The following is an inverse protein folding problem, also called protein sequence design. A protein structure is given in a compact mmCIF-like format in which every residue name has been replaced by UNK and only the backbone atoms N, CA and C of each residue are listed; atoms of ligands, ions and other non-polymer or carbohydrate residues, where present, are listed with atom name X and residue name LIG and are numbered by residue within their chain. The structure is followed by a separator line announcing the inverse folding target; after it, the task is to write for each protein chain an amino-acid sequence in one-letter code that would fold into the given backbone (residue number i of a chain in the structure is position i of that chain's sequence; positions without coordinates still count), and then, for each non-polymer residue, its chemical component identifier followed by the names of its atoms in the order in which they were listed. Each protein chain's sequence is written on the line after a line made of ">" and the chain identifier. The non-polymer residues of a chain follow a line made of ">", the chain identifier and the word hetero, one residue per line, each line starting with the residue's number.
data_IF_969576387705
#
_entry.id   IF_969576387705
#
_cell.length_a   1.000
_cell.length_b   1.000
_cell.length_c   1.000
_cell.angle_alpha   90.00
_cell.angle_beta   90.00
_cell.angle_gamma   90.00
#
_symmetry.space_group_name_H-M   'P 1'
#
loop_
_entity.id
_entity.type
_entity.pdbx_description
1 polymer ?
#
# COMPACT_ATOMS: atom_id res chain seq x y z
N UNK A 1 10.91 -4.18 11.42
CA UNK A 1 10.23 -3.18 12.36
C UNK A 1 10.24 -2.01 11.53
N UNK A 2 9.08 -1.61 11.62
CA UNK A 2 9.49 0.35 11.16
C UNK A 2 7.79 0.96 12.19
N UNK A 3 8.48 2.48 13.29
CA UNK A 3 7.63 2.61 13.65
C UNK A 3 7.65 4.28 13.77
N UNK A 4 6.89 5.13 13.36
CA UNK A 4 6.25 6.06 13.08
C UNK A 4 7.86 7.16 12.26
N UNK A 5 7.95 6.18 11.36
CA UNK A 5 9.06 6.97 10.42
C UNK A 5 8.42 7.36 8.98
N UNK A 6 9.00 8.77 8.91
CA UNK A 6 8.84 9.33 7.08
C UNK A 6 9.34 8.88 6.76
N UNK A 7 9.13 7.74 5.67
CA UNK A 7 9.99 7.08 4.33
C UNK A 7 9.44 8.24 3.01
N UNK A 8 10.88 8.16 2.23
CA UNK A 8 10.57 8.08 0.90
C UNK A 8 11.55 7.63 0.16
N UNK A 9 10.90 6.83 -0.22
CA UNK A 9 11.34 5.68 -1.70
C UNK A 9 11.52 5.89 -3.09
N UNK A 10 12.69 6.16 -3.20
CA UNK A 10 12.64 6.23 -5.45
C UNK A 10 14.08 5.23 -5.70
N UNK A 11 13.31 4.11 -5.57
CA UNK A 11 14.05 2.65 -6.33
C UNK A 11 13.49 1.50 -6.50
N UNK A 12 13.76 1.01 -7.73
CA UNK A 12 13.35 -0.35 -7.90
C UNK A 12 14.23 -1.49 -7.30
N UNK A 13 13.48 -2.18 -6.37
CA UNK A 13 13.61 -3.54 -6.01
C UNK A 13 14.07 -3.45 -4.23
N UNK A 14 12.73 -3.26 -3.63
CA UNK A 14 12.58 -3.89 -2.16
C UNK A 14 11.55 -4.71 -2.00
N UNK A 15 11.85 -5.47 -1.85
CA UNK A 15 11.42 -7.05 -1.61
C UNK A 15 10.97 -6.91 0.31
N UNK A 16 10.27 -6.78 0.73
CA UNK A 16 9.82 -6.18 1.79
C UNK A 16 9.19 -7.69 2.44
N UNK A 17 9.77 -8.37 3.34
CA UNK A 17 9.42 -9.75 3.80
C UNK A 17 9.11 -9.41 5.60
N UNK A 18 7.75 -9.81 5.72
CA UNK A 18 7.51 -9.94 7.26
C UNK A 18 8.12 -8.47 7.73
N UNK A 19 7.65 -7.27 7.02
CA UNK A 19 7.57 -6.27 7.80
C UNK A 19 6.46 -5.91 8.41
N UNK A 20 6.71 -5.10 9.70
CA UNK A 20 5.69 -4.03 9.86
C UNK A 20 5.69 -2.94 10.34
N UNK A 21 4.77 -2.02 9.47
CA UNK A 21 4.71 -0.61 9.61
C UNK A 21 4.01 0.16 10.42
N UNK A 22 4.16 0.70 11.91
CA UNK A 22 3.24 1.42 12.80
C UNK A 22 3.36 2.64 12.45
N UNK A 23 2.13 3.55 12.15
CA UNK A 23 1.74 5.30 12.03
C UNK A 23 3.02 5.50 10.81
N UNK A 24 3.41 4.63 9.88
CA UNK A 24 4.59 5.20 9.04
C UNK A 24 3.90 5.72 7.71
N UNK A 25 4.54 7.27 7.70
CA UNK A 25 4.06 7.73 6.28
C UNK A 25 5.28 8.03 5.09
N UNK A 26 4.39 7.58 3.97
CA UNK A 26 5.23 7.94 2.92
C UNK A 26 4.73 8.52 1.98
N UNK A 27 6.19 9.89 1.15
CA UNK A 27 5.46 10.83 1.19
C UNK A 27 6.10 10.49 -0.52
N UNK A 28 5.62 11.07 -1.40
CA UNK A 28 5.83 11.21 -2.60
C UNK A 28 6.66 9.31 -3.13
N UNK A 29 6.44 8.26 -2.41
CA UNK A 29 7.11 7.45 -2.38
C UNK A 29 6.90 6.90 -4.04
N UNK A 30 7.49 6.28 -4.55
CA UNK A 30 7.76 5.17 -5.90
C UNK A 30 8.41 3.94 -5.56
N UNK A 31 7.13 3.18 -5.77
CA UNK A 31 7.99 1.89 -5.59
C UNK A 31 7.79 0.81 -6.99
N UNK A 32 9.30 0.82 -7.28
CA UNK A 32 8.47 -0.09 -8.82
C UNK A 32 9.22 -1.32 -8.82
N UNK A 33 8.40 -2.49 -9.02
CA UNK A 33 8.38 -3.27 -8.71
C UNK A 33 8.39 -4.34 -7.42
N UNK A 34 8.29 -3.67 -6.33
CA UNK A 34 8.58 -3.75 -5.18
C UNK A 34 7.76 -4.91 -4.92
N UNK A 35 8.10 -5.91 -3.97
CA UNK A 35 7.52 -7.23 -3.62
C UNK A 35 6.87 -7.08 -1.73
N UNK A 36 5.42 -7.48 -1.13
CA UNK A 36 5.52 -7.14 -0.13
C UNK A 36 4.84 -8.60 0.56
N UNK A 37 5.29 -9.42 1.33
CA UNK A 37 5.45 -10.87 1.23
C UNK A 37 5.04 -10.81 2.55
N UNK A 38 3.70 -10.61 3.16
CA UNK A 38 3.31 -11.05 5.20
C UNK A 38 3.33 -9.28 5.45
N UNK A 39 3.38 -8.87 4.80
CA UNK A 39 3.74 -7.08 5.18
C UNK A 39 2.46 -6.90 5.67
N UNK A 40 2.59 -6.02 6.91
CA UNK A 40 2.03 -5.40 7.64
C UNK A 40 1.64 -3.76 8.10
N UNK A 41 0.38 -3.24 7.75
CA UNK A 41 0.56 -1.48 7.81
C UNK A 41 -0.69 -1.29 9.16
N UNK A 42 -0.20 -0.10 10.08
CA UNK A 42 -0.75 -0.44 11.16
C UNK A 42 -1.50 1.03 11.23
N UNK A 43 -2.16 1.82 10.23
CA UNK A 43 -2.23 3.58 10.40
C UNK A 43 -1.16 4.04 9.69
N UNK A 44 -0.86 3.27 8.92
CA UNK A 44 0.00 3.69 7.56
C UNK A 44 -0.99 4.87 6.77
N UNK A 45 0.00 5.99 6.19
CA UNK A 45 0.10 7.10 5.38
C UNK A 45 0.50 6.94 4.20
N UNK A 46 -0.10 6.85 3.00
CA UNK A 46 1.04 7.18 1.57
C UNK A 46 -0.06 8.18 0.78
N UNK A 47 0.80 9.41 0.75
CA UNK A 47 0.43 10.70 0.26
C UNK A 47 1.27 10.70 -1.11
N UNK A 48 0.75 11.12 -2.07
CA UNK A 48 1.16 11.18 -3.41
C UNK A 48 2.00 10.16 -3.69
N UNK A 49 1.99 8.52 -3.25
CA UNK A 49 3.05 7.86 -3.67
C UNK A 49 2.32 6.81 -4.92
N UNK A 50 3.32 6.00 -5.65
CA UNK A 50 3.10 5.57 -7.02
C UNK A 50 3.32 4.16 -6.40
N UNK A 51 2.79 3.31 -7.10
CA UNK A 51 3.08 1.90 -7.24
C UNK A 51 3.11 1.10 -8.70
N UNK A 52 4.05 0.50 -9.07
CA UNK A 52 4.16 0.77 -10.55
C UNK A 52 4.46 -1.13 -10.60
N UNK A 53 3.87 -1.74 -11.14
CA UNK A 53 4.30 -3.07 -11.19
C UNK A 53 4.71 -4.08 -9.23
N UNK A 54 3.79 -3.19 -8.39
CA UNK A 54 4.42 -3.73 -7.02
C UNK A 54 3.19 -4.94 -6.82
N UNK A 55 3.62 -5.89 -5.79
CA UNK A 55 2.96 -7.07 -5.41
C UNK A 55 2.97 -7.21 -3.82
N UNK A 56 1.96 -7.64 -4.07
CA UNK A 56 1.13 -7.84 -2.24
C UNK A 56 0.64 -8.78 -1.95
N UNK A 57 1.60 -10.03 -1.37
CA UNK A 57 1.38 -11.36 -1.02
C UNK A 57 0.80 -11.51 0.70
N UNK A 58 -0.43 -11.84 0.94
CA UNK A 58 -0.92 -12.00 2.38
C UNK A 58 -0.65 -10.66 2.95
N UNK A 59 -0.68 -9.05 2.30
CA UNK A 59 -0.39 -8.57 3.43
C UNK A 59 -1.44 -7.74 3.82
N UNK A 60 -1.45 -6.90 5.02
CA UNK A 60 -2.51 -6.39 5.69
C UNK A 60 -2.54 -5.06 6.00
N UNK A 61 -3.84 -4.63 5.69
CA UNK A 61 -3.77 -2.99 5.51
C UNK A 61 -4.89 -2.65 7.04
N UNK A 62 -4.38 -1.96 8.01
CA UNK A 62 -5.14 -1.55 9.21
C UNK A 62 -5.09 -0.24 9.43
N UNK A 63 -6.42 -0.15 9.17
CA UNK A 63 -6.48 1.60 9.40
C UNK A 63 -5.45 2.67 8.23
N UNK A 64 -5.47 1.91 7.46
CA UNK A 64 -4.47 2.62 5.86
C UNK A 64 -5.15 3.67 5.24
N UNK A 65 -4.07 4.96 5.08
CA UNK A 65 -4.79 5.74 4.50
C UNK A 65 -3.71 5.82 2.96
N UNK A 66 -4.56 6.30 2.26
CA UNK A 66 -3.82 6.46 1.01
C UNK A 66 -4.58 7.94 0.26
N UNK A 67 -3.76 8.98 0.34
CA UNK A 67 -4.18 9.87 -0.47
C UNK A 67 -3.35 10.09 -1.84
N UNK A 68 -4.08 10.85 -2.43
CA UNK A 68 -3.56 10.51 -4.38
C UNK A 68 -2.55 9.99 -4.67
N UNK A 69 -3.09 8.43 -4.27
CA UNK A 69 -2.07 7.13 -4.56
C UNK A 69 -2.53 7.13 -6.05
N UNK A 70 -1.35 6.79 -6.60
CA UNK A 70 -1.55 6.00 -7.85
C UNK A 70 -1.03 4.75 -8.16
N UNK A 71 -1.80 3.71 -8.51
CA UNK A 71 -1.47 2.39 -8.46
C UNK A 71 -1.11 1.43 -10.36
N UNK A 72 -0.33 1.57 -10.52
CA UNK A 72 0.21 0.98 -12.14
C UNK A 72 0.14 -0.43 -11.88
N UNK A 73 -0.66 -1.28 -12.61
CA UNK A 73 -0.19 -2.55 -12.45
C UNK A 73 -0.54 -3.54 -11.17
N UNK A 74 -1.18 -2.82 -10.04
CA UNK A 74 -0.40 -3.45 -8.91
C UNK A 74 -1.37 -5.01 -8.91
N UNK A 75 -0.25 -5.88 -7.75
CA UNK A 75 -1.37 -7.19 -8.17
C UNK A 75 -1.15 -7.51 -6.13
N UNK A 76 -2.41 -7.87 -5.90
CA UNK A 76 -2.75 -8.59 -4.38
C UNK A 76 -3.30 -9.70 -4.37
N UNK A 77 -2.27 -10.48 -3.72
CA UNK A 77 -2.77 -11.92 -3.66
C UNK A 77 -3.22 -12.41 -2.49
N UNK A 78 -4.51 -12.78 -1.81
CA UNK A 78 -4.93 -12.78 -0.03
C UNK A 78 -4.41 -11.32 0.45
N UNK A 79 -4.60 -10.47 -0.19
CA UNK A 79 -4.23 -9.00 0.53
C UNK A 79 -5.37 -8.48 1.63
N UNK A 80 -5.47 -7.98 2.59
CA UNK A 80 -6.54 -7.60 3.40
C UNK A 80 -6.44 -6.50 4.08
N UNK A 81 -7.51 -5.57 3.68
CA UNK A 81 -7.76 -4.17 4.16
C UNK A 81 -9.07 -3.56 5.04
N UNK A 82 -8.50 -3.49 6.18
CA UNK A 82 -9.28 -3.60 7.27
C UNK A 82 -9.52 -1.97 7.54
N UNK A 83 -10.72 -0.87 7.57
CA UNK A 83 -10.95 -0.01 7.57
C UNK A 83 -10.20 1.06 6.84
N UNK A 84 -9.27 0.99 5.49
CA UNK A 84 -8.43 1.11 4.43
C UNK A 84 -9.56 2.55 4.16
N UNK A 85 -8.54 3.66 3.96
CA UNK A 85 -9.36 5.19 3.28
C UNK A 85 -8.34 5.17 2.33
N UNK A 86 -8.97 5.58 0.94
CA UNK A 86 -8.59 6.14 -0.06
C UNK A 86 -9.15 7.81 -0.42
N UNK A 87 -8.64 8.59 -0.91
CA UNK A 87 -8.63 9.70 -0.95
C UNK A 87 -7.67 10.46 -2.53
N UNK A 88 -8.73 9.99 -3.49
CA UNK A 88 -8.48 10.44 -5.11
C UNK A 88 -7.72 9.14 -5.51
N UNK A 89 -7.92 8.33 -5.20
CA UNK A 89 -6.71 6.79 -5.67
C UNK A 89 -6.99 6.56 -7.22
N UNK A 90 -5.62 6.78 -8.00
CA UNK A 90 -5.81 5.97 -9.62
C UNK A 90 -5.53 4.80 -9.42
N UNK A 91 -6.15 3.46 -10.13
CA UNK A 91 -5.52 2.68 -10.38
C UNK A 91 -5.72 1.98 -11.83
N UNK A 92 -4.74 1.62 -11.97
CA UNK A 92 -4.24 1.00 -13.66
C UNK A 92 -4.37 -0.18 -13.72
N UNK A 93 -5.00 -1.08 -14.43
CA UNK A 93 -4.81 -2.34 -14.23
C UNK A 93 -4.47 -3.25 -13.63
N UNK A 94 -5.13 -3.23 -12.29
CA UNK A 94 -4.75 -3.47 -11.05
C UNK A 94 -5.32 -5.04 -10.66
N UNK A 95 -4.78 -5.80 -10.27
CA UNK A 95 -5.46 -7.34 -10.34
C UNK A 95 -5.50 -7.59 -8.71
N UNK A 96 -6.56 -8.31 -8.54
CA UNK A 96 -6.87 -8.72 -7.06
C UNK A 96 -7.05 -10.17 -7.09
N UNK A 97 -6.55 -10.94 -6.11
CA UNK A 97 -6.89 -12.60 -6.38
C UNK A 97 -7.15 -12.94 -4.93
N UNK A 98 -7.82 -13.29 -4.54
CA UNK A 98 -8.63 -13.38 -2.60
C UNK A 98 -8.21 -12.19 -2.10
N UNK A 99 -8.30 -11.30 -2.48
CA UNK A 99 -8.33 -10.34 -1.64
C UNK A 99 -9.52 -9.39 -0.91
N UNK A 100 -9.46 -9.19 0.74
CA UNK A 100 -10.43 -8.63 1.10
C UNK A 100 -10.61 -7.81 1.68
N UNK A 101 -11.52 -6.61 1.89
CA UNK A 101 -11.85 -5.26 1.91
C UNK A 101 -12.98 -4.66 3.09
N UNK A 102 -12.65 -4.68 4.30
CA UNK A 102 -13.32 -4.94 5.40
C UNK A 102 -13.55 -3.01 5.75
N UNK A 103 -14.83 -2.60 5.51
CA UNK A 103 -15.36 -1.19 6.32
C UNK A 103 -13.87 -0.30 5.17
N UNK A 104 -13.82 -0.53 3.75
CA UNK A 104 -12.64 0.10 3.06
C UNK A 104 -13.76 2.01 3.06
N UNK A 105 -13.26 3.08 3.05
CA UNK A 105 -13.98 4.17 2.70
C UNK A 105 -12.96 4.78 0.97
N UNK A 106 -13.56 5.11 0.31
CA UNK A 106 -13.14 5.42 -1.11
C UNK A 106 -13.93 7.33 -1.56
N UNK A 107 -13.24 8.17 -1.15
CA UNK A 107 -13.33 9.29 -1.88
C UNK A 107 -13.05 10.07 -2.76
N UNK A 108 -13.69 9.86 -3.79
CA UNK A 108 -13.26 10.23 -5.54
C UNK A 108 -13.46 11.29 -5.74
N UNK A 109 -12.91 12.11 -6.87
CA UNK A 109 -13.16 13.14 -7.74
C UNK A 109 -13.68 12.54 -8.81
#
# INVERSE_FOLDING_TARGET
>A
FFAGSCFYFTGSCSSFVVSTFYGSTFYGSTFYGSTFYGSTFYGSTFYGSTFYGSTFYGSTFYGSTFYESTFYGPTFYGSTFYGSTFYGPTFYGSTFYGSTFYGPTFYGS
#
